data_IF_666944213672
#
_entry.id   IF_666944213672
#
_cell.length_a   1.000
_cell.length_b   1.000
_cell.length_c   1.000
_cell.angle_alpha   90.00
_cell.angle_beta   90.00
_cell.angle_gamma   90.00
#
_symmetry.space_group_name_H-M   'P 1'
#
loop_
_entity.id
_entity.type
_entity.pdbx_description
1 polymer ?
#
# COMPACT_ATOMS: atom_id res chain seq x y z
N UNK A 1 -14.90 5.87 -22.10
CA UNK A 1 -15.48 5.64 -20.61
C UNK A 1 -15.05 4.36 -19.97
N UNK A 2 -15.14 4.03 -18.53
CA UNK A 2 -15.64 2.72 -17.81
C UNK A 2 -17.01 2.55 -17.77
N UNK A 3 -16.81 1.47 -17.98
CA UNK A 3 -17.94 1.18 -17.45
C UNK A 3 -18.68 1.61 -16.13
N UNK A 4 -20.09 1.78 -15.81
CA UNK A 4 -20.63 1.99 -14.28
C UNK A 4 -20.04 0.63 -13.55
N UNK A 5 -19.36 1.42 -12.28
CA UNK A 5 -18.49 0.61 -11.43
C UNK A 5 -20.28 0.31 -9.76
N UNK A 6 -19.33 -0.57 -9.73
CA UNK A 6 -20.46 -1.36 -8.53
C UNK A 6 -19.42 -1.62 -7.28
N UNK A 7 -20.34 -1.65 -6.16
CA UNK A 7 -19.28 -2.17 -5.01
C UNK A 7 -18.66 -2.99 -4.84
N UNK A 8 -17.38 -3.68 -4.85
CA UNK A 8 -16.65 -4.96 -4.84
C UNK A 8 -15.98 -4.90 -6.05
N UNK A 9 -16.09 -3.82 -7.51
CA UNK A 9 -15.42 -4.24 -8.38
C UNK A 9 -13.93 -3.44 -7.94
N UNK A 10 -12.69 -4.06 -9.44
CA UNK A 10 -11.79 -4.21 -9.40
C UNK A 10 -10.99 -3.19 -10.40
N UNK A 11 -10.24 -2.16 -9.89
CA UNK A 11 -10.14 -0.84 -10.86
C UNK A 11 -8.75 -0.93 -10.74
N UNK A 12 -8.18 -1.27 -12.28
CA UNK A 12 -6.65 -1.39 -12.09
C UNK A 12 -6.11 0.08 -12.85
N UNK A 13 -5.18 0.71 -11.93
CA UNK A 13 -4.57 1.78 -12.85
C UNK A 13 -2.68 1.24 -13.46
N UNK A 14 -2.97 1.78 -14.49
CA UNK A 14 -1.44 1.53 -15.40
C UNK A 14 -0.63 2.34 -15.15
N UNK A 15 0.50 1.40 -15.33
CA UNK A 15 1.62 2.67 -15.58
C UNK A 15 2.28 3.18 -14.10
N UNK A 16 1.96 2.23 -13.15
CA UNK A 16 2.47 2.17 -11.34
C UNK A 16 3.58 1.75 -11.26
N UNK A 17 4.44 1.82 -12.10
CA UNK A 17 5.43 0.84 -12.07
C UNK A 17 6.65 1.82 -11.39
N UNK A 18 6.68 2.98 -11.62
CA UNK A 18 7.81 4.02 -11.60
C UNK A 18 7.03 5.18 -10.51
N UNK A 19 7.70 5.76 -9.49
CA UNK A 19 7.46 6.82 -9.14
C UNK A 19 6.14 6.46 -8.02
N UNK A 20 5.69 5.73 -8.00
CA UNK A 20 4.54 5.29 -7.22
C UNK A 20 4.79 4.89 -5.82
N UNK A 21 4.86 3.90 -5.82
CA UNK A 21 5.35 3.01 -4.79
C UNK A 21 6.63 3.86 -3.82
N UNK A 22 7.61 4.32 -4.21
CA UNK A 22 8.49 4.61 -3.95
C UNK A 22 8.45 6.64 -3.39
N UNK A 23 7.38 7.12 -3.66
CA UNK A 23 6.63 8.28 -3.55
C UNK A 23 5.76 7.66 -2.00
N UNK A 24 5.40 6.89 -2.35
CA UNK A 24 3.91 6.41 -1.15
C UNK A 24 4.25 6.61 0.27
N UNK A 25 3.10 7.48 0.80
CA UNK A 25 3.31 8.02 2.40
C UNK A 25 2.07 7.27 3.36
N UNK A 26 2.37 7.16 4.43
CA UNK A 26 1.09 7.12 5.48
C UNK A 26 0.36 8.14 5.66
N UNK A 27 0.08 9.14 4.84
CA UNK A 27 -0.85 10.34 5.08
C UNK A 27 -1.83 9.71 5.49
N UNK A 28 -2.78 10.40 6.44
CA UNK A 28 -4.14 10.03 7.03
C UNK A 28 -3.99 8.33 7.78
N UNK A 29 -2.58 7.82 8.44
CA UNK A 29 -2.79 6.83 9.16
C UNK A 29 -2.91 5.53 8.13
N UNK A 30 -2.73 5.57 6.77
CA UNK A 30 -2.98 4.69 5.96
C UNK A 30 -1.34 3.56 5.60
N UNK A 31 -1.82 2.53 6.16
CA UNK A 31 -0.93 1.65 5.81
C UNK A 31 -0.17 1.10 4.57
N UNK A 32 0.73 1.13 3.85
CA UNK A 32 1.53 1.04 2.58
C UNK A 32 0.80 -0.19 1.76
N UNK A 33 0.55 -0.17 0.60
CA UNK A 33 0.00 -1.41 0.28
C UNK A 33 1.46 -2.45 0.20
N UNK A 34 1.17 -4.07 0.42
CA UNK A 34 1.64 -4.83 -0.43
C UNK A 34 2.03 -4.74 -1.80
N UNK A 35 3.13 -4.85 -2.06
CA UNK A 35 3.72 -5.08 -3.18
C UNK A 35 4.17 -6.68 -3.80
N UNK A 36 3.39 -6.85 -5.02
CA UNK A 36 3.42 -8.44 -5.60
C UNK A 36 4.22 -8.58 -6.60
N UNK A 37 5.18 -9.33 -7.12
CA UNK A 37 5.75 -9.95 -8.11
C UNK A 37 5.02 -11.26 -8.74
N UNK A 38 4.62 -11.16 -10.19
CA UNK A 38 4.23 -12.26 -10.59
C UNK A 38 5.20 -12.71 -11.80
N UNK A 39 5.58 -13.67 -11.62
CA UNK A 39 6.40 -14.58 -12.57
C UNK A 39 6.24 -15.76 -13.03
N UNK A 40 5.95 -16.22 -13.82
CA UNK A 40 5.55 -17.55 -14.29
C UNK A 40 4.33 -18.14 -13.72
N UNK A 41 3.50 -17.23 -14.08
CA UNK A 41 2.10 -17.54 -13.17
C UNK A 41 1.79 -17.48 -11.68
N UNK A 42 2.62 -17.30 -11.31
CA UNK A 42 3.21 -17.81 -9.86
C UNK A 42 3.54 -15.88 -9.07
N UNK A 43 2.54 -15.74 -8.19
CA UNK A 43 2.32 -14.35 -7.62
C UNK A 43 3.56 -14.86 -6.02
N UNK A 44 3.83 -13.40 -6.15
CA UNK A 44 4.39 -13.46 -4.99
C UNK A 44 4.74 -12.71 -4.27
N UNK A 45 4.66 -12.12 -2.69
CA UNK A 45 4.75 -10.59 -2.25
C UNK A 45 6.49 -10.60 -2.31
N UNK A 46 6.68 -9.21 -2.74
CA UNK A 46 7.91 -9.07 -2.34
C UNK A 46 8.21 -7.86 -1.62
N UNK A 47 7.29 -6.64 -1.34
CA UNK A 47 7.31 -6.04 0.34
C UNK A 47 5.95 -5.98 0.50
N UNK A 48 6.28 -6.50 2.10
CA UNK A 48 5.22 -6.82 2.81
C UNK A 48 3.81 -5.49 2.82
N UNK A 49 2.86 -5.54 3.57
CA UNK A 49 1.80 -4.46 3.78
C UNK A 49 2.62 -4.41 4.92
N UNK A 50 2.18 -2.72 5.68
CA UNK A 50 1.82 -2.66 6.94
C UNK A 50 1.13 -2.83 7.56
N UNK A 51 1.55 -2.69 9.14
CA UNK A 51 0.48 -3.10 9.89
C UNK A 51 0.03 -1.48 10.46
N UNK A 52 -0.82 -1.27 11.92
CA UNK A 52 -1.17 -0.51 12.60
C UNK A 52 0.38 0.01 13.34
N UNK A 53 1.57 -1.53 13.64
CA UNK A 53 2.53 -1.00 14.25
C UNK A 53 3.37 -0.73 13.77
N UNK A 54 3.65 -0.63 12.45
CA UNK A 54 4.25 -0.20 11.47
C UNK A 54 4.20 1.45 11.55
N UNK A 55 3.15 1.95 11.07
CA UNK A 55 2.30 3.15 11.47
C UNK A 55 2.99 3.72 12.63
N UNK A 56 3.53 3.49 13.75
CA UNK A 56 3.73 4.22 14.37
C UNK A 56 5.21 4.01 15.58
N UNK A 57 5.54 2.92 14.83
CA UNK A 57 7.33 2.10 15.02
C UNK A 57 7.97 3.50 15.79
N UNK A 58 7.90 4.57 15.20
CA UNK A 58 9.03 5.68 15.29
C UNK A 58 7.91 6.94 16.05
N UNK A 59 6.72 6.47 16.52
CA UNK A 59 6.15 7.50 17.98
C UNK A 59 7.00 7.14 19.35
N UNK A 60 6.99 7.68 19.58
CA UNK A 60 7.77 8.02 21.31
C UNK A 60 6.63 8.77 22.27
N UNK A 61 6.31 8.13 23.01
CA UNK A 61 5.27 9.01 24.34
C UNK A 61 6.58 9.57 25.44
N UNK A 62 6.56 10.68 25.49
CA UNK A 62 7.22 11.70 26.53
C UNK A 62 7.38 10.97 27.78
N UNK A 63 8.26 10.73 28.74
CA UNK A 63 7.29 10.05 30.13
C UNK A 63 7.21 11.06 31.18
N UNK A 64 7.11 12.47 30.26
CA UNK A 64 6.30 13.44 31.55
C UNK A 64 5.09 14.33 31.11
N UNK A 65 4.27 13.44 29.68
CA UNK A 65 3.49 14.01 28.91
C UNK A 65 2.16 12.92 29.78
#
# INVERSE_FOLDING_TARGET
MLPEAEEGDILAIFATGAYNYSMSSNYNRIPRPPVVLVKDGKARVIVKREDYDDIIRNDILPEDL
#
